data_IF_348283899934
#
_entry.id   IF_348283899934
#
_cell.length_a   1.000
_cell.length_b   1.000
_cell.length_c   1.000
_cell.angle_alpha   90.00
_cell.angle_beta   90.00
_cell.angle_gamma   90.00
#
_symmetry.space_group_name_H-M   'P 1'
#
loop_
_entity.id
_entity.type
_entity.pdbx_description
1 polymer ?
#
# COMPACT_ATOMS: atom_id res chain seq x y z
N UNK A 1 -57.82 -77.95 18.57
CA UNK A 1 -57.51 -77.18 17.29
C UNK A 1 -56.87 -75.71 17.98
N UNK A 2 -55.58 -75.53 17.68
CA UNK A 2 -55.12 -74.45 18.40
C UNK A 2 -54.65 -73.06 17.40
N UNK A 3 -55.42 -72.43 17.06
CA UNK A 3 -54.64 -71.22 16.35
C UNK A 3 -53.52 -70.56 17.12
N UNK A 4 -52.65 -70.68 16.04
CA UNK A 4 -51.86 -69.53 16.76
C UNK A 4 -51.39 -68.16 15.73
N UNK A 5 -51.61 -66.79 16.33
CA UNK A 5 -51.42 -65.71 15.70
C UNK A 5 -50.13 -65.36 15.75
N UNK A 6 -50.39 -64.79 14.52
CA UNK A 6 -48.56 -64.28 14.21
C UNK A 6 -48.45 -62.70 14.33
N UNK A 7 -47.90 -62.31 14.85
CA UNK A 7 -47.54 -60.63 15.05
C UNK A 7 -46.88 -60.22 13.90
N UNK A 8 -46.97 -59.47 12.98
CA UNK A 8 -45.78 -59.05 12.21
C UNK A 8 -45.81 -57.39 13.03
N UNK A 9 -44.12 -57.48 13.51
CA UNK A 9 -43.80 -55.98 13.64
C UNK A 9 -43.41 -55.38 12.53
N UNK A 10 -43.85 -54.48 12.18
CA UNK A 10 -43.15 -52.89 11.12
C UNK A 10 -42.22 -52.51 11.65
N UNK A 11 -41.47 -52.76 11.12
CA UNK A 11 -40.14 -51.98 11.72
C UNK A 11 -39.91 -50.55 10.79
N UNK A 12 -40.02 -49.08 11.73
CA UNK A 12 -39.66 -48.32 10.92
C UNK A 12 -38.36 -47.58 10.64
N UNK A 13 -37.95 -47.85 9.66
CA UNK A 13 -36.47 -47.54 9.27
C UNK A 13 -36.63 -45.87 8.88
N UNK A 14 -36.31 -45.26 10.24
CA UNK A 14 -35.86 -43.77 10.03
C UNK A 14 -35.13 -43.66 9.53
N UNK A 15 -34.90 -43.09 7.75
CA UNK A 15 -34.48 -42.47 6.93
C UNK A 15 -33.53 -41.28 7.58
N UNK A 16 -32.11 -41.23 8.25
CA UNK A 16 -31.34 -40.07 8.79
C UNK A 16 -31.34 -39.02 7.34
N UNK A 17 -31.57 -38.14 6.79
CA UNK A 17 -31.48 -37.35 5.95
C UNK A 17 -30.01 -37.05 6.50
N UNK A 18 -28.96 -37.33 6.05
CA UNK A 18 -27.43 -36.54 6.39
C UNK A 18 -27.98 -35.27 5.10
N UNK A 19 -28.13 -33.74 5.95
CA UNK A 19 -27.96 -32.57 5.35
C UNK A 19 -26.33 -32.79 4.60
N UNK A 20 -26.15 -32.74 3.51
CA UNK A 20 -25.02 -32.02 2.95
C UNK A 20 -24.93 -30.61 3.23
N UNK A 21 -24.39 -30.26 4.48
CA UNK A 21 -23.76 -29.20 4.82
C UNK A 21 -22.91 -28.83 3.66
N UNK A 22 -23.69 -28.01 2.77
CA UNK A 22 -23.06 -27.63 1.17
C UNK A 22 -21.58 -26.55 2.26
N UNK A 23 -20.72 -26.91 2.23
CA UNK A 23 -19.39 -26.21 2.21
C UNK A 23 -19.36 -24.92 1.50
N UNK A 24 -19.69 -23.97 1.97
CA UNK A 24 -19.27 -22.80 1.81
C UNK A 24 -17.98 -22.86 0.82
N UNK A 25 -17.74 -22.91 0.06
CA UNK A 25 -16.32 -22.79 -0.42
C UNK A 25 -16.14 -20.85 -0.31
N UNK A 26 -14.90 -20.90 0.13
CA UNK A 26 -14.48 -19.58 1.24
C UNK A 26 -13.50 -19.08 -0.30
N UNK A 27 -14.51 -19.39 -1.33
CA UNK A 27 -13.46 -19.21 -2.56
C UNK A 27 -13.76 -17.49 -2.67
N UNK A 28 -12.65 -16.47 -2.72
CA UNK A 28 -12.63 -15.35 -2.97
C UNK A 28 -12.21 -14.58 -4.36
N UNK A 29 -13.23 -13.97 -5.16
CA UNK A 29 -13.05 -13.29 -6.41
C UNK A 29 -12.35 -12.06 -6.27
N UNK A 30 -11.34 -11.87 -6.68
CA UNK A 30 -10.45 -10.60 -6.78
C UNK A 30 -10.05 -9.59 -8.01
N UNK A 31 -10.57 -8.29 -7.67
CA UNK A 31 -10.71 -7.49 -8.74
C UNK A 31 -9.33 -6.85 -8.78
N UNK A 32 -8.06 -6.67 -9.39
CA UNK A 32 -6.83 -6.11 -9.13
C UNK A 32 -6.98 -4.75 -10.46
N UNK A 33 -6.77 -3.50 -10.08
CA UNK A 33 -6.87 -2.46 -10.82
C UNK A 33 -5.78 -1.87 -10.29
N UNK A 34 -4.90 -1.48 -11.19
CA UNK A 34 -3.36 -1.45 -10.89
C UNK A 34 -2.98 -0.58 -12.07
N UNK A 35 -1.73 0.17 -12.17
CA UNK A 35 -1.54 0.77 -13.47
C UNK A 35 -0.11 -0.10 -13.86
N UNK A 36 0.16 -0.45 -15.21
CA UNK A 36 0.82 -1.41 -15.10
C UNK A 36 1.05 -0.68 -16.69
N UNK A 37 0.93 0.78 -17.20
CA UNK A 37 1.49 0.75 -18.38
C UNK A 37 1.75 2.51 -18.25
N UNK A 38 2.87 3.21 -18.53
CA UNK A 38 3.14 4.60 -18.46
C UNK A 38 3.92 4.66 -17.25
N UNK A 39 4.51 6.17 -16.82
CA UNK A 39 5.31 6.56 -16.27
C UNK A 39 4.95 6.07 -14.91
N UNK A 40 4.48 5.60 -14.54
CA UNK A 40 4.04 4.78 -13.34
C UNK A 40 3.52 3.27 -12.81
N UNK A 41 3.77 2.46 -14.86
CA UNK A 41 3.79 1.22 -14.93
C UNK A 41 4.71 0.23 -13.32
N UNK A 42 5.75 0.69 -13.29
CA UNK A 42 6.43 -0.28 -12.14
C UNK A 42 6.37 -0.31 -11.04
N UNK A 43 5.66 0.74 -10.54
CA UNK A 43 5.11 0.55 -9.10
C UNK A 43 3.41 -0.39 -9.39
N UNK A 44 2.79 -0.45 -10.28
CA UNK A 44 1.72 -1.18 -10.14
C UNK A 44 2.49 -2.76 -10.62
N UNK A 45 3.18 -2.92 -11.25
CA UNK A 45 3.59 -4.31 -11.20
C UNK A 45 4.20 -4.72 -10.20
N UNK A 46 5.18 -3.87 -9.12
CA UNK A 46 5.50 -4.42 -8.39
C UNK A 46 4.57 -4.81 -7.36
N UNK A 47 3.61 -3.58 -7.41
CA UNK A 47 2.25 -4.51 -6.06
C UNK A 47 1.35 -6.00 -6.70
N UNK A 48 1.58 -5.57 -8.46
CA UNK A 48 0.73 -6.92 -8.75
C UNK A 48 1.53 -8.11 -8.16
N UNK A 49 2.65 -8.09 -8.33
CA UNK A 49 4.07 -9.17 -8.56
C UNK A 49 4.00 -9.39 -6.88
N UNK A 50 4.46 -8.87 -5.88
CA UNK A 50 4.35 -9.00 -4.73
C UNK A 50 3.08 -9.81 -4.44
N UNK A 51 1.41 -9.36 -4.44
CA UNK A 51 0.23 -9.93 -4.23
C UNK A 51 0.41 -11.22 -4.85
N UNK A 52 0.57 -11.30 -6.43
CA UNK A 52 0.76 -12.92 -7.02
C UNK A 52 2.01 -13.96 -6.23
N UNK A 53 2.53 -13.62 -5.08
CA UNK A 53 3.58 -13.78 -5.09
C UNK A 53 3.08 -14.68 -3.40
N UNK A 54 2.27 -13.59 -3.00
CA UNK A 54 1.38 -13.80 -1.57
C UNK A 54 0.60 -15.11 -1.56
N UNK A 55 0.22 -15.02 -2.73
CA UNK A 55 -1.17 -16.08 -3.02
C UNK A 55 -0.64 -17.39 -4.14
N UNK A 56 0.35 -17.61 -4.43
CA UNK A 56 1.02 -18.48 -5.14
C UNK A 56 0.66 -19.76 -4.52
N UNK A 57 -0.23 -20.96 -5.69
CA UNK A 57 -0.59 -21.94 -4.85
C UNK A 57 -2.05 -21.83 -4.37
N UNK A 58 -2.43 -20.67 -4.23
CA UNK A 58 -3.65 -20.89 -3.22
C UNK A 58 -4.91 -20.76 -4.25
N UNK A 59 -5.63 -22.13 -4.37
CA UNK A 59 -6.73 -21.93 -5.28
C UNK A 59 -7.99 -21.63 -5.23
N UNK A 60 -8.13 -21.04 -4.02
CA UNK A 60 -9.27 -20.11 -3.11
C UNK A 60 -9.36 -19.18 -4.05
N UNK A 61 -8.04 -18.47 -4.46
CA UNK A 61 -8.41 -17.02 -4.81
C UNK A 61 -8.10 -17.07 -6.30
N UNK A 62 -9.38 -16.53 -6.51
CA UNK A 62 -9.16 -16.07 -8.14
C UNK A 62 -9.02 -14.71 -8.69
N UNK A 63 -7.68 -14.34 -9.43
CA UNK A 63 -7.60 -13.15 -9.86
C UNK A 63 -8.09 -12.29 -11.22
N UNK A 64 -8.47 -11.47 -11.50
CA UNK A 64 -9.07 -10.58 -12.22
C UNK A 64 -7.87 -9.16 -12.12
N UNK A 65 -6.89 -9.13 -13.65
CA UNK A 65 -5.96 -8.00 -13.02
C UNK A 65 -6.26 -7.19 -14.25
N UNK A 66 -6.09 -5.51 -14.18
CA UNK A 66 -6.65 -4.35 -15.35
C UNK A 66 -5.91 -3.47 -15.16
N UNK A 67 -5.53 -2.31 -15.96
CA UNK A 67 -4.15 -1.52 -16.38
C UNK A 67 -5.46 -0.01 -15.98
N UNK A 68 -5.30 0.49 -15.27
CA UNK A 68 -5.58 2.04 -15.18
C UNK A 68 -5.18 2.89 -15.96
N UNK A 69 -3.96 2.72 -16.15
CA UNK A 69 -3.42 3.44 -17.09
C UNK A 69 -3.00 5.14 -15.97
N UNK A 70 -3.02 4.90 -15.22
CA UNK A 70 -3.15 6.09 -14.52
C UNK A 70 -4.40 7.27 -14.28
N UNK A 71 -5.61 6.76 -15.28
CA UNK A 71 -6.49 7.80 -15.33
C UNK A 71 -7.90 7.25 -14.50
N UNK A 72 -8.14 8.23 -13.90
CA UNK A 72 -9.35 7.93 -13.08
C UNK A 72 -10.42 7.73 -13.65
N UNK A 73 -11.27 8.43 -14.78
CA UNK A 73 -12.45 7.19 -15.24
C UNK A 73 -12.36 5.89 -16.00
N UNK A 74 -11.10 5.72 -16.67
CA UNK A 74 -10.94 4.25 -16.59
C UNK A 74 -10.53 3.52 -15.24
N UNK A 75 -9.56 4.03 -14.17
CA UNK A 75 -10.13 3.00 -13.07
C UNK A 75 -11.52 2.95 -12.75
N UNK A 76 -12.64 3.95 -12.80
CA UNK A 76 -14.07 3.81 -12.24
C UNK A 76 -14.44 2.45 -13.54
N UNK A 77 -14.03 2.89 -14.94
CA UNK A 77 -14.88 1.86 -15.79
C UNK A 77 -14.64 0.27 -15.49
N UNK A 78 -13.36 0.13 -15.35
CA UNK A 78 -12.66 -0.81 -14.76
C UNK A 78 -13.61 -1.83 -13.64
N UNK A 79 -13.60 -0.88 -12.74
CA UNK A 79 -14.60 -0.93 -11.28
C UNK A 79 -15.74 -1.80 -11.24
N UNK A 80 -16.48 -1.09 -12.45
CA UNK A 80 -18.06 -1.27 -12.73
C UNK A 80 -17.84 -2.28 -13.56
N UNK A 81 -17.04 -2.66 -14.32
CA UNK A 81 -17.17 -3.97 -14.88
C UNK A 81 -16.56 -5.24 -14.06
N UNK A 82 -15.14 -5.13 -13.01
CA UNK A 82 -14.97 -6.46 -12.56
C UNK A 82 -16.25 -6.69 -11.17
N UNK A 83 -17.13 -5.41 -10.82
CA UNK A 83 -18.10 -5.60 -9.90
C UNK A 83 -19.51 -6.23 -10.60
N UNK A 84 -19.47 -5.30 -11.89
CA UNK A 84 -20.94 -5.38 -12.57
C UNK A 84 -21.14 -6.43 -13.50
N UNK A 85 -19.70 -6.84 -13.99
CA UNK A 85 -19.49 -8.66 -15.00
C UNK A 85 -18.89 -9.41 -14.38
N UNK A 86 -17.52 -9.33 -13.85
CA UNK A 86 -17.06 -10.35 -13.27
C UNK A 86 -17.57 -10.92 -11.70
N UNK A 87 -17.99 -10.02 -11.29
CA UNK A 87 -18.75 -10.09 -10.15
C UNK A 87 -17.49 -10.62 -9.11
N UNK A 88 -16.58 -9.75 -8.90
CA UNK A 88 -15.72 -9.85 -8.13
C UNK A 88 -15.97 -9.47 -5.99
N UNK A 89 -15.47 -10.05 -5.42
CA UNK A 89 -15.66 -10.21 -4.08
C UNK A 89 -15.14 -8.85 -3.37
N UNK A 90 -14.32 -8.58 -4.01
CA UNK A 90 -12.98 -8.02 -3.20
C UNK A 90 -12.28 -7.01 -4.60
N UNK A 91 -11.70 -5.85 -4.12
CA UNK A 91 -10.90 -4.95 -5.26
C UNK A 91 -9.82 -4.21 -4.20
N UNK A 92 -8.50 -4.24 -5.25
CA UNK A 92 -7.43 -4.24 -4.80
C UNK A 92 -6.75 -3.10 -6.34
N UNK A 93 -5.45 -2.49 -5.70
CA UNK A 93 -4.60 -2.57 -6.35
C UNK A 93 -4.39 -0.82 -7.01
N UNK A 94 -5.10 -0.21 -6.20
CA UNK A 94 -5.28 1.30 -7.13
C UNK A 94 -3.21 1.69 -5.87
N UNK A 95 -2.78 2.43 -6.89
CA UNK A 95 -1.78 3.54 -6.28
C UNK A 95 -1.96 4.74 -6.12
N UNK A 96 -2.76 5.35 -7.19
CA UNK A 96 -2.83 6.93 -6.84
C UNK A 96 -4.05 7.38 -6.54
N UNK A 97 -3.72 7.95 -5.30
CA UNK A 97 -4.84 8.01 -4.39
C UNK A 97 -5.87 9.46 -4.95
N UNK A 98 -6.03 9.86 -5.75
CA UNK A 98 -6.89 10.55 -6.87
C UNK A 98 -8.12 9.01 -7.61
N UNK A 99 -7.31 8.30 -8.18
CA UNK A 99 -8.17 6.83 -8.76
C UNK A 99 -8.72 6.12 -7.61
N UNK A 100 -7.88 6.21 -6.43
CA UNK A 100 -8.43 5.62 -5.32
C UNK A 100 -9.78 6.37 -4.66
N UNK A 101 -9.82 7.88 -4.45
CA UNK A 101 -11.19 8.69 -4.17
C UNK A 101 -11.90 8.69 -5.16
N UNK A 102 -11.86 8.22 -6.37
CA UNK A 102 -12.93 8.39 -7.21
C UNK A 102 -13.51 6.28 -7.47
N UNK A 103 -12.63 5.47 -7.06
CA UNK A 103 -13.16 4.30 -6.87
C UNK A 103 -13.82 3.89 -5.62
N UNK A 104 -12.89 3.85 -4.35
CA UNK A 104 -13.44 3.11 -3.42
C UNK A 104 -15.10 3.66 -2.44
N UNK A 105 -14.81 4.51 -2.82
CA UNK A 105 -16.46 5.14 -2.51
C UNK A 105 -17.78 4.19 -2.67
N UNK A 106 -17.63 4.53 -4.45
CA UNK A 106 -18.44 3.79 -5.14
C UNK A 106 -18.90 2.14 -4.65
N UNK A 107 -17.23 1.68 -4.56
CA UNK A 107 -17.05 0.17 -4.63
C UNK A 107 -17.99 -0.13 -3.44
N UNK A 108 -17.81 0.27 -2.17
CA UNK A 108 -17.77 0.07 -1.46
C UNK A 108 -19.31 0.46 -0.92
N UNK A 109 -19.67 1.16 -1.33
CA UNK A 109 -21.65 1.68 -1.38
C UNK A 109 -21.92 0.88 -1.73
N UNK A 110 -21.23 -0.57 -2.80
CA UNK A 110 -22.02 -1.71 -3.88
C UNK A 110 -22.26 -2.82 -2.62
N UNK A 111 -21.71 -2.82 -1.26
CA UNK A 111 -21.42 -3.61 -0.38
C UNK A 111 -20.12 -4.91 -0.71
N UNK A 112 -19.10 -4.18 -1.61
CA UNK A 112 -17.60 -5.24 -1.93
C UNK A 112 -16.77 -4.44 -1.30
N UNK A 113 -15.94 -5.40 -0.86
CA UNK A 113 -14.60 -4.68 0.09
C UNK A 113 -13.66 -4.60 -1.29
N UNK A 114 -12.79 -3.51 -0.44
CA UNK A 114 -11.88 -2.58 -0.57
C UNK A 114 -10.64 -2.73 -0.02
N UNK A 115 -9.63 -3.79 -0.09
CA UNK A 115 -8.07 -3.94 0.28
C UNK A 115 -7.11 -2.58 -0.43
N UNK A 116 -6.77 -1.45 -0.09
CA UNK A 116 -5.72 -1.01 -0.31
C UNK A 116 -4.48 -1.44 -0.18
N UNK A 117 -3.58 -1.83 -1.22
CA UNK A 117 -2.11 -1.96 -0.91
C UNK A 117 -1.11 -0.60 -0.74
N UNK A 118 -1.53 0.04 -1.44
CA UNK A 118 -0.71 1.39 -1.80
C UNK A 118 -1.90 2.76 -1.08
N UNK A 119 -2.63 3.40 -2.05
CA UNK A 119 -3.51 4.40 -2.03
C UNK A 119 -4.02 4.80 -0.81
N UNK A 120 -3.44 5.54 0.35
CA UNK A 120 -3.67 5.92 1.50
C UNK A 120 -4.68 7.55 2.01
N UNK A 121 -5.33 7.80 0.79
CA UNK A 121 -5.98 9.44 1.45
C UNK A 121 -6.25 9.70 2.04
N UNK A 122 -5.85 10.74 3.09
CA UNK A 122 -6.41 10.89 4.19
C UNK A 122 -8.57 11.35 4.20
N UNK A 123 -8.77 11.52 3.29
CA UNK A 123 -10.06 11.58 3.45
C UNK A 123 -11.06 10.36 3.28
N UNK A 124 -10.03 9.17 3.02
CA UNK A 124 -10.39 7.86 3.29
C UNK A 124 -10.40 7.16 5.07
N UNK A 125 -9.07 8.18 5.27
CA UNK A 125 -8.89 7.51 6.67
C UNK A 125 -9.49 8.32 8.05
N UNK A 126 -10.20 9.68 7.62
CA UNK A 126 -10.93 10.35 8.40
C UNK A 126 -12.80 9.98 7.76
N UNK A 127 -13.45 10.86 7.30
CA UNK A 127 -14.65 11.49 7.12
C UNK A 127 -15.46 10.88 6.57
N UNK A 128 -14.15 10.38 5.16
CA UNK A 128 -14.88 8.94 4.36
C UNK A 128 -14.35 7.47 4.38
N UNK A 129 -14.16 7.20 5.64
CA UNK A 129 -13.78 5.94 6.11
C UNK A 129 -14.85 5.06 5.62
N UNK A 130 -15.02 3.56 5.00
CA UNK A 130 -16.12 2.51 5.36
C UNK A 130 -16.11 1.54 6.00
N UNK A 131 -16.34 0.43 6.45
CA UNK A 131 -16.41 -0.60 6.99
C UNK A 131 -15.93 -1.44 6.01
N UNK A 132 -16.10 -1.88 4.52
CA UNK A 132 -15.76 -2.04 3.82
C UNK A 132 -14.20 -1.99 3.20
N UNK A 133 -13.91 -1.16 3.51
CA UNK A 133 -12.19 -0.20 3.00
C UNK A 133 -11.63 -0.65 4.39
N UNK A 134 -10.44 -1.03 3.79
CA UNK A 134 -8.94 -1.46 4.67
C UNK A 134 -7.97 -1.30 4.01
N UNK A 135 -6.90 -0.16 4.44
CA UNK A 135 -5.61 0.28 4.10
C UNK A 135 -4.76 -0.40 5.02
N UNK A 136 -4.32 -1.32 4.21
CA UNK A 136 -3.34 -2.49 4.35
C UNK A 136 -2.42 -1.87 4.97
N UNK A 137 -1.86 -0.80 3.83
CA UNK A 137 -0.11 -0.73 4.26
C UNK A 137 0.20 0.48 4.62
N UNK A 138 -0.42 1.52 4.73
CA UNK A 138 -0.18 3.22 4.86
C UNK A 138 -1.03 3.99 4.91
N UNK A 139 -1.46 5.57 5.41
CA UNK A 139 -2.21 6.40 5.59
C UNK A 139 -0.85 7.41 4.74
N UNK A 140 -1.54 8.13 4.09
CA UNK A 140 -0.24 9.12 2.78
C UNK A 140 0.45 10.44 4.24
N UNK A 141 0.08 10.51 5.09
CA UNK A 141 0.92 11.34 5.87
C UNK A 141 2.05 10.71 6.47
N UNK A 142 1.60 9.21 6.45
CA UNK A 142 2.64 9.02 7.42
C UNK A 142 3.90 9.13 7.46
N UNK A 143 5.01 8.42 6.16
CA UNK A 143 6.27 8.85 5.74
C UNK A 143 6.84 9.98 6.27
N UNK A 144 5.91 10.89 6.05
CA UNK A 144 6.25 12.57 5.65
C UNK A 144 6.13 13.33 7.48
N UNK A 145 5.30 12.79 7.95
CA UNK A 145 4.85 12.86 9.75
C UNK A 145 6.18 12.66 10.81
N UNK A 146 6.41 10.95 10.19
CA UNK A 146 8.21 10.65 10.31
C UNK A 146 9.28 11.39 10.12
N UNK A 147 8.94 11.86 8.84
CA UNK A 147 10.03 12.88 8.02
C UNK A 147 10.70 14.11 8.96
N UNK A 148 9.23 14.51 9.33
CA UNK A 148 9.61 16.06 9.87
C UNK A 148 10.04 15.89 10.96
N UNK A 149 9.16 15.21 11.59
CA UNK A 149 9.63 14.80 13.48
C UNK A 149 11.27 14.39 13.43
N UNK A 150 11.74 13.52 12.45
CA UNK A 150 12.93 13.52 12.32
C UNK A 150 14.14 14.63 11.82
N UNK A 151 13.49 15.31 10.88
CA UNK A 151 14.10 16.77 10.40
C UNK A 151 14.35 17.67 11.16
N UNK A 152 13.61 18.07 12.38
CA UNK A 152 13.24 18.64 13.76
C UNK A 152 14.76 18.21 14.72
N UNK A 153 14.57 16.95 14.85
CA UNK A 153 15.41 16.47 15.89
C UNK A 153 17.06 16.45 15.66
N UNK A 154 16.83 16.32 14.31
CA UNK A 154 18.65 16.45 13.77
C UNK A 154 19.15 17.58 12.68
N UNK A 155 18.05 18.98 13.67
CA UNK A 155 18.58 20.33 13.70
C UNK A 155 18.66 20.77 11.91
N UNK A 156 17.13 20.35 11.43
CA UNK A 156 17.15 20.69 10.06
C UNK A 156 16.07 21.74 9.98
N UNK A 157 16.98 23.11 9.75
CA UNK A 157 16.19 24.30 10.18
C UNK A 157 15.53 25.16 9.05
N UNK A 158 15.78 24.65 7.96
CA UNK A 158 14.80 25.10 6.43
C UNK A 158 14.82 24.19 5.40
N UNK A 159 13.42 24.14 4.97
CA UNK A 159 12.97 23.09 3.71
C UNK A 159 12.64 23.77 2.66
N UNK A 160 12.60 23.30 1.38
CA UNK A 160 11.89 23.43 0.36
C UNK A 160 11.28 21.90 0.29
N UNK A 161 9.64 21.90 0.36
CA UNK A 161 8.78 21.13 0.24
C UNK A 161 8.44 20.90 -1.24
N UNK A 162 8.37 19.81 -2.11
CA UNK A 162 7.68 19.54 -3.35
C UNK A 162 7.22 18.72 -3.60
N UNK A 163 6.11 18.65 -3.80
CA UNK A 163 4.98 17.34 -4.55
C UNK A 163 4.20 17.69 -5.46
N UNK A 164 3.95 16.58 -6.26
CA UNK A 164 2.88 16.66 -7.39
C UNK A 164 1.23 16.75 -6.67
N UNK A 165 0.51 17.99 -7.19
CA UNK A 165 -0.78 18.66 -7.48
C UNK A 165 -1.60 17.42 -7.39
N UNK A 166 -1.76 16.75 -6.22
CA UNK A 166 -2.75 15.47 -5.78
C UNK A 166 -3.30 15.26 -4.13
N UNK A 167 -4.48 14.54 -4.21
CA UNK A 167 -4.54 14.05 -2.96
C UNK A 167 -3.58 13.36 -1.87
N UNK A 168 -2.32 12.55 -2.60
CA UNK A 168 -0.87 12.36 -1.86
C UNK A 168 -0.01 13.75 -1.80
N UNK A 169 0.15 14.11 -2.60
CA UNK A 169 1.23 15.30 -2.52
C UNK A 169 0.82 16.21 -1.17
N UNK A 170 -0.58 16.44 -1.02
CA UNK A 170 -0.85 17.45 -0.46
C UNK A 170 -0.99 16.72 0.80
N UNK A 171 -1.40 15.71 1.01
CA UNK A 171 -1.65 14.85 2.51
C UNK A 171 0.07 14.76 3.08
N UNK A 172 1.17 14.12 1.92
CA UNK A 172 2.60 14.16 2.36
C UNK A 172 3.18 15.50 2.77
N UNK A 173 2.53 16.32 2.12
CA UNK A 173 3.54 18.29 2.74
C UNK A 173 2.64 18.50 4.14
N UNK A 174 1.37 18.07 4.05
CA UNK A 174 0.92 18.32 5.36
C UNK A 174 1.56 17.65 6.61
N UNK A 175 1.62 16.21 6.05
CA UNK A 175 1.74 15.35 6.86
C UNK A 175 3.26 16.05 7.77
N UNK A 176 4.69 16.49 7.00
CA UNK A 176 5.81 16.35 6.79
C UNK A 176 5.59 17.74 8.01
N UNK A 177 4.31 18.97 7.70
CA UNK A 177 4.92 19.94 8.58
C UNK A 177 3.91 20.25 9.87
N UNK A 178 3.09 19.23 10.22
CA UNK A 178 2.68 18.62 11.36
C UNK A 178 3.43 18.32 12.62
N UNK A 179 4.52 17.50 12.12
CA UNK A 179 6.09 17.91 13.17
C UNK A 179 7.02 18.31 12.91
N UNK A 180 6.93 19.09 11.80
CA UNK A 180 7.72 19.51 11.68
C UNK A 180 8.30 21.28 12.31
N UNK A 181 8.85 21.68 12.83
CA UNK A 181 8.76 22.83 13.94
C UNK A 181 10.40 23.99 12.96
N UNK A 182 10.72 23.87 12.01
CA UNK A 182 11.65 24.85 11.23
C UNK A 182 10.84 25.27 10.30
N UNK A 183 11.95 26.24 9.74
CA UNK A 183 11.51 27.06 8.57
C UNK A 183 10.95 26.21 7.07
N UNK A 184 10.09 26.69 6.68
CA UNK A 184 9.88 26.80 5.34
C UNK A 184 9.94 27.91 4.16
N UNK A 185 10.89 27.14 3.68
CA UNK A 185 11.15 28.57 2.50
C UNK A 185 10.83 28.61 1.30
N UNK A 186 10.42 27.87 1.02
CA UNK A 186 9.25 27.43 0.18
C UNK A 186 7.95 25.84 0.15
N UNK A 187 7.07 25.90 -0.06
CA UNK A 187 5.84 24.64 -0.67
C UNK A 187 5.81 24.80 -2.08
N UNK A 188 5.86 23.94 -3.00
CA UNK A 188 5.63 23.77 -3.78
C UNK A 188 4.82 22.96 -4.79
N UNK A 189 4.40 22.92 -5.69
CA UNK A 189 3.25 21.82 -5.86
C UNK A 189 3.36 21.83 -7.56
N UNK A 190 4.13 20.87 -7.83
CA UNK A 190 4.27 20.33 -9.55
C UNK A 190 3.14 19.61 -10.27
N UNK A 191 2.80 19.40 -11.80
CA UNK A 191 1.84 18.83 -12.23
C UNK A 191 2.20 17.03 -12.01
N UNK A 192 0.98 16.44 -11.79
CA UNK A 192 1.35 15.22 -11.84
C UNK A 192 1.44 14.58 -13.07
N UNK A 193 2.76 13.29 -12.91
CA UNK A 193 3.52 13.19 -14.54
C UNK A 193 4.27 13.81 -14.81
N UNK A 194 4.92 15.23 -14.26
CA UNK A 194 5.99 16.39 -14.66
C UNK A 194 7.34 15.45 -14.78
N UNK A 195 7.92 16.31 -15.78
CA UNK A 195 9.41 15.22 -16.14
C UNK A 195 10.51 16.37 -16.67
N UNK A 196 9.93 17.96 -16.24
CA UNK A 196 11.17 18.55 -16.47
C UNK A 196 10.73 19.86 -15.51
N UNK A 197 11.89 19.45 -14.74
CA UNK A 197 11.78 20.50 -13.36
C UNK A 197 13.03 21.47 -13.03
N UNK A 198 13.67 21.95 -14.33
CA UNK A 198 14.41 23.10 -14.26
C UNK A 198 13.72 24.84 -13.46
N UNK A 199 12.09 25.08 -13.49
CA UNK A 199 11.61 26.30 -12.77
C UNK A 199 12.01 25.86 -11.38
N UNK A 200 11.82 24.46 -10.88
CA UNK A 200 11.86 24.11 -9.14
C UNK A 200 13.07 23.97 -9.16
N UNK A 201 13.99 23.77 -9.52
CA UNK A 201 14.98 23.74 -9.56
C UNK A 201 16.08 24.72 -9.29
N UNK A 202 15.66 26.08 -10.26
CA UNK A 202 15.59 27.57 -10.02
C UNK A 202 15.07 28.16 -8.97
N UNK A 203 14.27 27.55 -8.67
CA UNK A 203 13.42 28.48 -7.09
C UNK A 203 14.18 27.46 -6.22
N UNK A 204 14.50 26.29 -5.97
CA UNK A 204 15.07 25.69 -5.05
C UNK A 204 16.98 26.32 -4.99
N UNK A 205 17.39 26.50 -5.69
CA UNK A 205 18.92 27.75 -5.97
C UNK A 205 19.00 28.70 -5.42
N UNK A 206 17.34 29.05 -5.76
CA UNK A 206 17.43 30.95 -5.11
C UNK A 206 16.65 31.18 -3.99
N UNK A 207 16.63 29.81 -3.10
CA UNK A 207 16.20 29.86 -1.94
C UNK A 207 16.90 29.73 -0.94
N UNK A 208 16.66 30.09 0.32
CA UNK A 208 17.27 29.54 1.48
C UNK A 208 17.52 28.72 2.50
N UNK A 209 16.79 27.53 1.88
CA UNK A 209 16.37 26.41 2.23
C UNK A 209 17.76 25.75 2.36
N UNK A 210 18.33 25.06 3.53
CA UNK A 210 19.33 24.08 3.24
C UNK A 210 18.93 22.64 2.89
N UNK A 211 18.17 22.00 3.19
CA UNK A 211 17.12 20.70 2.31
C UNK A 211 16.05 20.72 1.76
N UNK A 212 15.89 19.73 0.46
CA UNK A 212 14.75 19.66 -0.03
C UNK A 212 14.35 18.49 0.34
N UNK A 213 13.18 18.48 0.61
CA UNK A 213 11.75 17.52 1.13
C UNK A 213 11.21 17.32 -0.22
N UNK A 214 11.04 16.18 -0.56
CA UNK A 214 10.39 15.71 -1.72
C UNK A 214 9.57 14.64 -1.80
N UNK A 215 8.20 14.20 -3.04
CA UNK A 215 7.56 13.55 -2.70
C UNK A 215 7.11 13.48 -4.52
N UNK A 216 8.16 12.54 -5.34
CA UNK A 216 8.14 12.31 -6.33
C UNK A 216 7.95 10.98 -6.81
N UNK A 217 7.31 9.92 -7.18
CA UNK A 217 7.22 8.46 -6.78
C UNK A 217 7.28 8.46 -8.72
N UNK A 218 7.85 7.39 -9.02
CA UNK A 218 8.19 6.85 -10.26
C UNK A 218 9.21 7.82 -10.62
N UNK A 219 8.83 7.78 -12.22
CA UNK A 219 9.25 8.16 -13.40
C UNK A 219 9.60 10.16 -12.69
N UNK A 220 8.94 10.83 -12.25
CA UNK A 220 8.63 12.59 -12.10
C UNK A 220 10.39 11.90 -10.42
N UNK A 221 10.18 11.18 -9.83
CA UNK A 221 11.85 11.31 -8.91
C UNK A 221 13.37 10.98 -9.55
N UNK A 222 12.99 9.93 -10.64
CA UNK A 222 14.32 10.13 -11.86
C UNK A 222 14.59 11.23 -12.17
N UNK A 223 13.17 11.80 -13.13
CA UNK A 223 13.37 13.00 -13.54
C UNK A 223 14.19 13.97 -13.07
N UNK A 224 13.58 14.35 -11.82
CA UNK A 224 14.28 15.46 -10.59
C UNK A 224 15.53 14.65 -10.55
N UNK A 225 15.89 13.80 -9.62
CA UNK A 225 17.24 13.95 -8.86
C UNK A 225 18.23 14.22 -10.31
N UNK A 226 17.95 13.10 -11.60
CA UNK A 226 19.15 13.97 -12.43
C UNK A 226 19.07 14.83 -12.60
N UNK A 227 18.35 15.86 -13.13
CA UNK A 227 18.00 17.14 -13.12
C UNK A 227 18.49 18.06 -12.20
N UNK A 228 18.30 17.30 -10.62
CA UNK A 228 19.05 18.22 -9.50
C UNK A 228 20.24 17.92 -9.50
N UNK A 229 20.55 16.66 -9.29
CA UNK A 229 22.14 16.15 -9.39
C UNK A 229 23.04 17.26 -10.47
N UNK A 230 22.80 17.36 -11.68
CA UNK A 230 23.26 17.94 -13.08
C UNK A 230 23.61 19.41 -13.07
N UNK A 231 22.36 19.91 -11.50
CA UNK A 231 22.43 21.13 -11.33
C UNK A 231 23.63 21.88 -10.70
N UNK A 232 24.58 21.26 -10.22
CA UNK A 232 25.41 21.53 -9.16
C UNK A 232 24.96 22.54 -7.70
N UNK A 233 23.61 22.06 -7.55
CA UNK A 233 23.49 22.42 -6.47
C UNK A 233 23.97 21.73 -5.05
N UNK A 234 24.55 22.24 -3.97
CA UNK A 234 24.84 21.63 -2.90
C UNK A 234 23.76 21.52 -1.58
N UNK A 235 22.66 20.99 -1.77
CA UNK A 235 21.58 20.80 -0.83
C UNK A 235 21.25 19.26 -0.30
N UNK A 236 21.09 19.50 0.82
CA UNK A 236 20.82 18.03 1.84
C UNK A 236 19.32 17.18 1.08
N UNK A 237 19.46 16.32 0.28
CA UNK A 237 17.99 15.62 -0.17
C UNK A 237 17.24 14.62 1.08
N UNK A 238 15.83 15.14 1.58
CA UNK A 238 15.10 13.77 1.65
C UNK A 238 14.13 13.37 0.91
N UNK A 239 13.23 12.52 1.52
CA UNK A 239 11.91 12.38 1.32
C UNK A 239 11.20 10.95 1.64
N UNK A 240 10.31 10.34 1.13
CA UNK A 240 9.57 9.66 1.45
C UNK A 240 9.78 8.11 0.74
N UNK A 241 9.85 6.92 1.38
CA UNK A 241 10.44 5.86 0.11
C UNK A 241 9.97 5.60 -1.04
N UNK A 242 8.72 6.69 -1.36
CA UNK A 242 7.89 6.24 -3.07
C UNK A 242 9.02 7.50 -3.88
N UNK A 243 9.92 7.97 -3.22
CA UNK A 243 10.97 9.10 -4.24
C UNK A 243 12.07 8.33 -4.09
N UNK A 244 12.45 7.12 -3.81
CA UNK A 244 13.87 6.29 -3.37
C UNK A 244 13.77 5.17 -3.14
N UNK A 245 12.71 4.45 -4.17
CA UNK A 245 12.20 3.26 -3.88
C UNK A 245 13.35 2.64 -4.82
N UNK A 246 13.41 0.88 -4.19
CA UNK A 246 14.22 0.15 -4.76
C UNK A 246 14.03 -0.20 -6.35
N UNK A 247 12.59 -0.11 -6.97
CA UNK A 247 12.79 -0.19 -8.35
C UNK A 247 12.53 0.79 -9.22
N UNK A 248 12.98 2.40 -8.79
CA UNK A 248 13.61 3.35 -9.62
C UNK A 248 15.42 3.97 -8.84
N UNK A 249 16.05 3.84 -8.18
CA UNK A 249 17.14 3.86 -7.92
C UNK A 249 18.22 3.98 -8.68
N UNK A 250 17.78 2.42 -9.19
CA UNK A 250 18.75 2.08 -10.55
C UNK A 250 18.92 2.59 -11.19
N UNK A 251 17.66 3.45 -11.71
CA UNK A 251 17.63 4.26 -12.77
C UNK A 251 18.15 5.90 -12.19
N UNK A 252 17.90 6.18 -11.06
CA UNK A 252 18.51 7.57 -10.23
C UNK A 252 20.21 7.02 -10.22
N UNK A 253 20.96 6.38 -9.92
CA UNK A 253 21.73 6.12 -9.75
C UNK A 253 22.83 6.42 -8.72
N UNK A 254 23.59 7.23 -8.54
CA UNK A 254 24.63 7.51 -7.68
C UNK A 254 24.70 8.88 -7.17
N UNK A 255 23.30 9.80 -8.33
CA UNK A 255 22.89 10.63 -7.49
C UNK A 255 21.57 10.66 -6.30
N UNK A 256 21.57 9.17 -5.87
CA UNK A 256 20.59 8.96 -4.58
C UNK A 256 21.33 8.85 -3.38
N UNK A 257 22.76 8.45 -3.48
CA UNK A 257 24.05 8.15 -2.65
C UNK A 257 23.85 9.21 -1.19
N UNK A 258 23.12 8.89 -0.43
CA UNK A 258 23.29 9.33 1.44
C UNK A 258 21.92 10.05 1.73
N UNK A 259 20.94 9.94 0.63
CA UNK A 259 19.75 10.63 0.73
C UNK A 259 18.99 9.49 1.92
N UNK A 260 18.47 10.78 3.07
CA UNK A 260 17.88 9.85 3.70
C UNK A 260 16.32 9.89 3.06
N UNK A 261 15.40 8.61 3.79
CA UNK A 261 14.26 8.82 3.58
C UNK A 261 13.28 7.55 4.30
N UNK A 262 12.41 8.50 4.85
CA UNK A 262 11.16 7.36 5.56
C UNK A 262 10.47 6.20 4.84
N UNK A 263 10.35 4.84 5.54
CA UNK A 263 9.45 4.15 4.98
C UNK A 263 8.86 3.14 6.32
N UNK A 264 7.43 2.05 5.52
CA UNK A 264 7.42 0.86 6.82
C UNK A 264 7.96 -0.31 6.77
N UNK A 265 8.66 -0.39 5.25
CA UNK A 265 9.49 -1.47 5.22
C UNK A 265 10.91 -1.10 4.35
N UNK A 266 12.02 -2.14 4.44
CA UNK A 266 12.96 -2.26 3.85
C UNK A 266 13.57 -3.64 4.00
N UNK A 267 14.31 -3.88 3.03
CA UNK A 267 14.86 -5.19 2.53
C UNK A 267 16.00 -5.79 3.40
N UNK A 268 16.34 -5.45 4.61
CA UNK A 268 17.31 -5.71 5.33
C UNK A 268 16.31 -5.21 6.89
N UNK A 269 15.24 -5.33 6.99
CA UNK A 269 14.34 -5.35 8.16
C UNK A 269 14.59 -7.12 8.82
N UNK A 270 14.82 -6.59 10.31
CA UNK A 270 15.71 -7.84 10.96
C UNK A 270 14.18 -8.26 11.51
N UNK A 271 12.99 -8.81 10.97
CA UNK A 271 11.59 -9.18 11.07
C UNK A 271 11.33 -10.77 10.66
N UNK A 272 10.55 -11.85 10.93
CA UNK A 272 10.04 -12.65 10.69
C UNK A 272 9.71 -12.45 9.70
N UNK A 273 9.83 -13.83 8.42
CA UNK A 273 9.29 -13.74 7.07
C UNK A 273 9.80 -12.63 6.15
N UNK A 274 10.84 -11.96 6.48
CA UNK A 274 11.39 -10.61 5.52
C UNK A 274 12.59 -10.93 4.57
N UNK A 275 13.07 -11.83 5.31
CA UNK A 275 14.55 -12.36 4.47
C UNK A 275 13.79 -13.46 3.49
N UNK A 276 12.97 -14.15 3.68
CA UNK A 276 12.39 -15.38 2.74
C UNK A 276 11.15 -14.55 1.83
N UNK A 277 10.77 -13.77 2.16
CA UNK A 277 9.86 -12.58 1.22
C UNK A 277 11.16 -12.24 0.06
N UNK A 278 12.18 -11.54 0.63
CA UNK A 278 13.00 -10.65 0.03
C UNK A 278 13.19 -11.69 -1.46
N UNK A 279 14.27 -12.70 -1.03
CA UNK A 279 14.37 -13.88 -1.75
C UNK A 279 13.89 -14.58 -2.48
N UNK A 280 12.60 -14.66 -1.96
CA UNK A 280 11.52 -15.45 -3.30
C UNK A 280 10.91 -14.58 -4.18
N UNK A 281 10.82 -13.26 -3.83
CA UNK A 281 10.86 -12.32 -4.87
C UNK A 281 11.76 -12.09 -6.10
N UNK A 282 12.93 -12.03 -5.43
CA UNK A 282 14.55 -11.80 -6.15
C UNK A 282 14.48 -13.25 -7.28
N UNK A 283 13.83 -14.37 -6.93
CA UNK A 283 14.03 -15.96 -7.38
C UNK A 283 13.23 -15.88 -8.46
N UNK A 284 11.56 -15.18 -8.06
CA UNK A 284 10.55 -15.37 -9.40
C UNK A 284 10.61 -14.00 -10.47
N UNK A 285 11.23 -12.99 -9.66
CA UNK A 285 10.75 -12.20 -10.74
C UNK A 285 12.31 -11.25 -11.19
N UNK A 286 13.55 -12.11 -10.51
CA UNK A 286 14.70 -11.29 -11.01
C UNK A 286 15.41 -10.15 -10.44
N UNK A 287 14.53 -9.93 -9.76
CA UNK A 287 14.83 -8.26 -9.29
C UNK A 287 14.49 -8.18 -7.39
N UNK A 288 15.30 -7.29 -7.17
CA UNK A 288 14.96 -6.83 -5.63
C UNK A 288 13.76 -6.26 -5.25
N UNK A 289 12.98 -6.83 -4.35
CA UNK A 289 11.48 -6.46 -4.40
C UNK A 289 11.47 -4.53 -4.05
N UNK A 290 10.41 -4.19 -3.85
CA UNK A 290 10.72 -2.54 -3.70
C UNK A 290 9.61 -2.40 -2.53
N UNK A 291 9.19 -1.02 -1.71
CA UNK A 291 8.03 -1.25 -0.76
C UNK A 291 7.27 -1.31 -1.51
N UNK A 292 6.50 -1.18 -2.85
CA UNK A 292 5.04 -1.37 -3.51
C UNK A 292 5.12 -2.94 -3.66
N UNK A 293 5.90 -3.95 -3.41
CA UNK A 293 6.20 -5.59 -3.95
C UNK A 293 5.88 -6.01 -2.62
N UNK A 294 6.70 -4.97 -1.43
CA UNK A 294 6.01 -5.81 0.56
C UNK A 294 4.64 -5.16 0.62
N UNK A 295 4.25 -4.07 -0.10
CA UNK A 295 2.69 -3.88 0.08
C UNK A 295 1.78 -4.71 -0.74
N UNK A 296 2.01 -5.40 -1.92
CA UNK A 296 1.52 -6.01 -2.05
C UNK A 296 1.29 -7.40 -1.83
N UNK A 297 2.24 -8.10 -1.60
CA UNK A 297 2.47 -9.18 -0.89
C UNK A 297 1.95 -9.08 0.96
N UNK A 298 1.51 -8.39 1.31
CA UNK A 298 0.83 -8.13 2.50
C UNK A 298 -0.09 -8.05 2.63
N UNK A 299 -0.91 -7.51 1.41
CA UNK A 299 -2.43 -7.03 1.11
C UNK A 299 -2.78 -8.83 0.36
N UNK A 300 -2.13 -9.62 0.11
CA UNK A 300 -2.06 -10.97 -0.72
C UNK A 300 -2.29 -12.23 0.67
N UNK A 301 -1.23 -11.83 1.84
CA UNK A 301 -1.34 -12.61 2.90
C UNK A 301 -2.89 -12.40 3.72
N UNK A 302 -2.88 -11.31 3.90
CA UNK A 302 -3.83 -10.33 4.85
C UNK A 302 -5.21 -11.38 4.29
N UNK A 303 -5.36 -10.68 2.85
CA UNK A 303 -6.49 -11.73 1.96
C UNK A 303 -6.62 -13.63 1.80
N UNK A 304 -5.28 -13.80 2.21
CA UNK A 304 -5.06 -15.04 1.80
C UNK A 304 -5.69 -15.89 3.23
N UNK A 305 -5.77 -15.03 4.48
CA UNK A 305 -5.74 -15.25 5.68
C UNK A 305 -6.94 -14.95 6.19
N UNK A 306 -7.79 -13.98 5.74
CA UNK A 306 -9.66 -13.56 5.87
C UNK A 306 -9.96 -14.74 5.49
N UNK A 307 -9.97 -15.19 4.39
CA UNK A 307 -10.12 -16.37 3.28
C UNK A 307 -9.99 -17.30 3.78
N UNK A 308 -9.47 -18.27 5.16
CA UNK A 308 -9.27 -18.97 5.13
C UNK A 308 -10.48 -19.19 6.46
N UNK A 309 -10.80 -17.94 7.08
CA UNK A 309 -11.69 -17.73 8.07
C UNK A 309 -12.90 -17.56 7.83
N UNK A 310 -13.35 -16.57 6.54
CA UNK A 310 -14.30 -16.60 6.66
C UNK A 310 -15.05 -16.20 5.11
N UNK A 311 -16.13 -16.70 4.66
CA UNK A 311 -16.04 -16.10 2.94
C UNK A 311 -16.33 -14.44 2.75
N UNK A 312 -16.41 -14.07 1.93
CA UNK A 312 -16.80 -12.51 1.61
C UNK A 312 -18.60 -12.36 1.58
N UNK A 313 -19.57 -13.42 1.02
CA UNK A 313 -20.57 -13.55 1.27
C UNK A 313 -21.21 -13.29 2.67
N UNK A 314 -20.62 -13.23 3.77
CA UNK A 314 -21.00 -13.24 5.54
C UNK A 314 -19.43 -11.78 5.82
N UNK A 315 -20.53 -10.70 5.09
CA UNK A 315 -19.66 -9.28 4.98
C UNK A 315 -19.27 -9.17 6.89
N UNK A 316 -19.65 -9.33 7.45
CA UNK A 316 -19.44 -9.09 8.82
C UNK A 316 -18.48 -10.33 9.49
N UNK A 317 -18.28 -11.18 9.25
CA UNK A 317 -17.12 -12.47 9.64
C UNK A 317 -16.01 -11.99 8.37
N UNK A 318 -16.28 -11.80 7.59
CA UNK A 318 -15.24 -11.57 6.62
C UNK A 318 -14.46 -10.02 7.55
N UNK A 319 -15.29 -9.38 7.14
CA UNK A 319 -14.82 -7.96 8.13
C UNK A 319 -13.67 -7.81 9.33
N UNK A 320 -14.26 -8.62 10.52
CA UNK A 320 -13.73 -9.23 11.57
C UNK A 320 -12.46 -10.26 11.21
N UNK A 321 -12.36 -11.29 9.92
CA UNK A 321 -11.28 -11.61 10.07
C UNK A 321 -10.43 -10.74 9.47
N UNK A 322 -10.36 -9.87 8.49
CA UNK A 322 -9.80 -8.59 8.34
C UNK A 322 -9.23 -7.79 9.29
N UNK A 323 -9.35 -7.61 9.88
CA UNK A 323 -9.51 -6.73 10.93
C UNK A 323 -8.63 -7.28 12.14
N UNK A 324 -8.52 -8.74 12.24
CA UNK A 324 -7.89 -9.41 12.90
C UNK A 324 -6.20 -9.59 12.17
N UNK A 325 -6.07 -9.29 11.46
CA UNK A 325 -4.71 -9.24 10.71
C UNK A 325 -4.01 -10.33 11.16
N UNK A 326 -4.82 -11.60 10.87
CA UNK A 326 -3.58 -12.79 11.27
C UNK A 326 -2.74 -13.43 10.40
N UNK A 327 -1.76 -12.28 9.54
CA UNK A 327 -0.70 -12.98 9.06
C UNK A 327 0.61 -12.24 9.52
N UNK A 328 1.50 -12.96 8.77
CA UNK A 328 2.90 -12.78 9.39
C UNK A 328 3.11 -11.77 8.43
N UNK A 329 3.11 -10.30 8.69
CA UNK A 329 4.02 -8.96 7.92
C UNK A 329 5.18 -8.90 7.61
N UNK A 330 5.49 -8.93 6.64
CA UNK A 330 7.06 -8.42 6.31
C UNK A 330 7.51 -7.11 6.81
N UNK A 331 6.86 -6.47 7.24
CA UNK A 331 7.13 -5.16 7.66
C UNK A 331 7.59 -5.36 9.49
N UNK A 332 6.99 -6.33 10.01
CA UNK A 332 6.93 -6.66 11.57
C UNK A 332 5.46 -6.45 11.94
N UNK A 333 5.83 -6.10 13.55
CA UNK A 333 4.78 -5.88 14.35
C UNK A 333 3.24 -5.08 13.23
N UNK A 334 2.08 -5.57 13.66
CA UNK A 334 1.37 -4.48 12.92
C UNK A 334 -0.52 -4.88 13.42
N UNK A 335 -1.20 -3.69 13.35
CA UNK A 335 -2.57 -3.62 13.83
C UNK A 335 -3.14 -2.92 13.04
N UNK A 336 -4.42 -3.04 12.90
CA UNK A 336 -5.38 -1.79 12.31
C UNK A 336 -5.93 -1.29 13.59
N UNK A 337 -6.18 0.12 13.40
CA UNK A 337 -6.74 1.21 14.06
C UNK A 337 -8.40 0.96 13.49
N UNK A 338 -8.91 1.88 14.77
CA UNK A 338 -10.41 1.33 14.62
C UNK A 338 -11.12 2.04 12.90
N UNK A 339 -10.46 2.82 12.07
CA UNK A 339 -10.62 3.20 10.96
C UNK A 339 -10.22 2.77 9.85
N UNK A 340 -9.60 1.66 9.83
CA UNK A 340 -8.92 0.16 9.43
C UNK A 340 -7.82 0.27 8.63
N UNK A 341 -7.11 1.82 9.26
CA UNK A 341 -5.64 2.42 9.01
C UNK A 341 -4.71 1.48 9.57
N UNK A 342 -3.32 1.07 9.45
CA UNK A 342 -2.20 0.48 9.79
C UNK A 342 -1.65 1.39 11.07
N UNK A 343 -1.49 0.34 12.09
CA UNK A 343 -0.79 0.71 12.88
C UNK A 343 0.42 0.30 12.94
N UNK A 344 1.87 0.72 12.79
CA UNK A 344 3.42 0.32 12.84
C UNK A 344 4.06 0.81 12.48
N UNK A 345 5.03 0.14 12.53
CA UNK A 345 6.81 1.35 12.87
C UNK A 345 7.12 1.85 11.33
N UNK A 346 7.14 3.24 11.75
CA UNK A 346 8.05 3.55 10.73
C UNK A 346 9.66 3.92 10.37
N UNK A 347 10.30 3.26 9.63
CA UNK A 347 11.69 3.51 9.73
C UNK A 347 12.05 4.73 8.97
N UNK A 348 13.56 4.84 9.31
CA UNK A 348 14.29 5.98 8.85
C UNK A 348 15.49 5.25 8.08
N UNK A 349 15.67 5.43 6.31
CA UNK A 349 16.52 4.33 5.43
C UNK A 349 17.77 5.29 4.88
N UNK A 350 18.65 5.08 4.67
CA UNK A 350 19.92 5.58 3.78
C UNK A 350 19.94 5.19 2.72
N UNK A 351 20.36 5.76 1.14
CA UNK A 351 20.56 5.20 0.25
C UNK A 351 22.16 4.98 -0.15
N UNK A 352 22.41 3.69 0.06
CA UNK A 352 24.09 3.03 -0.10
C UNK A 352 24.16 2.47 -1.77
N UNK A 353 25.33 2.30 -1.77
CA UNK A 353 26.06 1.67 -2.77
C UNK A 353 26.33 0.08 -1.87
N UNK A 354 25.79 -1.29 -2.23
CA UNK A 354 26.10 -2.35 -1.81
C UNK A 354 26.37 -3.02 -2.96
N UNK A 355 28.11 -3.55 -3.23
CA UNK A 355 28.44 -3.76 -4.28
C UNK A 355 28.68 -3.15 -5.41
N UNK A 356 27.87 -3.26 -6.56
CA UNK A 356 27.19 -2.81 -7.85
C UNK A 356 26.22 -2.17 -7.39
N UNK A 357 25.03 -2.53 -6.55
CA UNK A 357 23.51 -1.92 -6.33
C UNK A 357 23.65 -0.51 -5.81
N UNK A 358 22.79 0.17 -6.07
CA UNK A 358 22.26 1.43 -5.41
C UNK A 358 21.10 0.83 -4.53
N UNK A 359 21.19 0.74 -3.21
CA UNK A 359 19.58 0.35 -2.62
C UNK A 359 19.83 1.52 -0.79
N UNK A 360 18.76 0.79 -0.47
CA UNK A 360 18.03 1.24 0.95
C UNK A 360 18.82 0.69 1.86
N UNK A 361 19.35 0.88 3.12
CA UNK A 361 20.00 0.72 4.58
C UNK A 361 19.05 1.21 5.53
N UNK A 362 18.67 0.58 6.26
CA UNK A 362 17.74 0.43 7.31
C UNK A 362 18.80 1.22 8.18
N UNK A 363 18.60 2.84 8.51
CA UNK A 363 19.28 3.20 10.28
C UNK A 363 18.27 2.98 11.58
N UNK A 364 17.18 2.65 11.64
CA UNK A 364 16.39 2.76 12.85
C UNK A 364 14.91 3.23 12.66
N UNK A 365 14.01 2.94 13.73
CA UNK A 365 13.18 3.64 13.94
C UNK A 365 12.89 4.79 14.07
N UNK A 366 12.35 5.46 13.28
CA UNK A 366 11.76 6.72 13.10
C UNK A 366 10.52 6.84 13.59
N UNK A 367 9.51 6.60 14.14
CA UNK A 367 8.33 6.30 14.44
C UNK A 367 7.89 4.63 14.65
N UNK A 368 7.80 4.76 16.21
CA UNK A 368 6.90 3.61 16.68
C UNK A 368 5.32 3.80 16.95
N UNK A 369 4.68 2.55 16.70
CA UNK A 369 3.44 2.32 16.69
C UNK A 369 2.83 3.56 15.77
N UNK A 370 3.41 3.74 14.52
CA UNK A 370 2.80 5.05 13.91
C UNK A 370 1.18 4.94 14.00
N UNK A 371 0.36 5.71 14.29
CA UNK A 371 -1.04 6.15 13.58
C UNK A 371 -1.34 7.30 12.95
N UNK A 372 -2.28 7.26 12.24
CA UNK A 372 -2.90 8.44 11.81
C UNK A 372 -3.62 8.85 12.41
N UNK A 373 -4.04 10.38 12.55
CA UNK A 373 -4.66 11.65 12.63
C UNK A 373 -6.13 11.79 12.64
N UNK A 374 -6.54 11.07 11.62
CA UNK A 374 -7.80 11.26 11.31
C UNK A 374 -8.88 10.25 11.71
N UNK A 375 -8.29 9.11 12.71
CA UNK A 375 -9.10 8.11 13.05
C UNK A 375 -10.61 8.71 13.75
N UNK A 376 -10.03 9.82 14.60
CA UNK A 376 -11.09 10.49 15.33
C UNK A 376 -12.43 11.03 14.59
N UNK A 377 -11.86 11.19 13.04
CA UNK A 377 -12.85 11.51 12.40
C UNK A 377 -14.09 11.03 11.50
N UNK A 378 -13.29 9.31 12.10
CA UNK A 378 -14.33 8.26 10.92
C UNK A 378 -15.19 8.06 12.12
N UNK A 379 -16.48 7.61 11.35
CA UNK A 379 -17.58 6.91 12.22
C UNK A 379 -18.13 6.27 11.06
N UNK A 380 -17.63 4.64 11.69
CA UNK A 380 -17.67 3.28 10.88
C UNK A 380 -18.89 2.51 12.07
#
# INVERSE_FOLDING_TARGET
MKLKSLLLAAGMAAAASAGFAGGHSNDVKVGMITTLSGGGAGLGIDVRDGFLLAVKGNDHIELVIEDDQRKPDIAVQLADKLVQSEKVDVLTGIIWSNLAMAVVPAVTAQGKFYLSPNAGPSALAGKGCHQNYVNVSWQNDAFSEAAGAWAKDNGIDNVFLMAPNYPAGQDMMAGFKRYYEGGVAAEVYTKLGQTDYAAEIAQIRASDADTVYFFLPGGMGISFMKQFAGSGIDKTVMGPAFSFDQGILGAIGEAALGVKNTAHWSKDLDVPGNAEFVEAFQAEYGRLPSVYAAQGYDTGLLLASAAKSASPEDADAFRAALKAADFQSVRGAFKFADNHHPIQNIVMREVVKEGDIVTNKTLGVASVDHQDVYGADCKM
#
